data_IF_972052649358
#
_entry.id   IF_972052649358
#
_cell.length_a   1.000
_cell.length_b   1.000
_cell.length_c   1.000
_cell.angle_alpha   90.00
_cell.angle_beta   90.00
_cell.angle_gamma   90.00
#
_symmetry.space_group_name_H-M   'P 1'
#
loop_
_entity.id
_entity.type
_entity.pdbx_description
1 polymer ?
#
# COMPACT_ATOMS: atom_id res chain seq x y z
N UNK A 1 5.87 9.95 -9.48
CA UNK A 1 4.68 8.84 -9.03
C UNK A 1 4.84 7.80 -8.97
N UNK A 2 5.24 6.52 -8.26
CA UNK A 2 5.68 5.06 -8.45
C UNK A 2 4.22 4.59 -9.64
N UNK A 3 2.95 5.07 -9.37
CA UNK A 3 1.86 4.63 -10.63
C UNK A 3 1.50 5.45 -11.53
N UNK A 4 2.34 6.07 -12.03
CA UNK A 4 2.80 6.92 -13.83
C UNK A 4 3.85 6.11 -13.99
N UNK A 5 4.82 6.12 -13.29
CA UNK A 5 6.03 5.24 -13.61
C UNK A 5 5.67 4.12 -14.12
N UNK A 6 4.52 3.10 -13.41
CA UNK A 6 4.86 1.97 -14.26
C UNK A 6 3.33 1.94 -15.01
N UNK A 7 2.35 3.04 -15.29
CA UNK A 7 1.86 3.41 -15.94
C UNK A 7 2.32 3.59 -17.58
N UNK A 8 3.24 4.41 -17.43
CA UNK A 8 4.33 4.51 -18.43
C UNK A 8 5.08 2.78 -18.84
N UNK A 9 5.48 2.84 -18.49
CA UNK A 9 5.88 0.68 -18.73
C UNK A 9 4.82 0.00 -19.40
N UNK A 10 3.30 0.14 -18.55
CA UNK A 10 2.66 -0.21 -19.28
C UNK A 10 2.35 -0.28 -20.66
N UNK A 11 1.98 1.33 -20.87
CA UNK A 11 1.90 1.90 -22.48
C UNK A 11 3.13 1.51 -22.95
N UNK A 12 4.25 1.75 -23.09
CA UNK A 12 5.51 1.33 -23.55
C UNK A 12 5.15 -0.18 -23.86
N UNK A 13 5.08 -1.24 -23.29
CA UNK A 13 4.48 -2.93 -23.36
C UNK A 13 3.07 -2.74 -24.14
N UNK A 14 2.73 -1.58 -24.81
CA UNK A 14 1.34 -2.32 -25.32
C UNK A 14 0.27 -2.60 -24.71
N UNK A 15 0.07 -2.61 -23.31
CA UNK A 15 -0.87 -2.88 -22.33
C UNK A 15 -1.81 -1.63 -22.22
N UNK A 16 -3.28 -2.38 -22.49
CA UNK A 16 -4.26 -1.51 -21.94
C UNK A 16 -4.66 -1.23 -20.93
N UNK A 17 -4.83 -0.46 -20.17
CA UNK A 17 -4.52 0.14 -18.47
C UNK A 17 -5.35 1.53 -18.20
N UNK A 18 -5.98 1.26 -17.17
CA UNK A 18 -6.54 2.28 -16.14
C UNK A 18 -5.91 2.89 -15.16
N UNK A 19 -5.32 4.05 -15.10
CA UNK A 19 -4.84 4.42 -13.78
C UNK A 19 -5.53 5.06 -12.87
N UNK A 20 -5.98 4.33 -11.53
CA UNK A 20 -7.09 4.95 -10.48
C UNK A 20 -6.19 6.24 -9.64
N UNK A 21 -6.57 7.17 -9.80
CA UNK A 21 -5.97 8.43 -8.60
C UNK A 21 -6.73 8.55 -7.96
N UNK A 22 -6.67 9.09 -6.79
CA UNK A 22 -7.16 9.59 -5.83
C UNK A 22 -8.00 11.07 -6.30
N UNK A 23 -8.98 11.28 -7.02
CA UNK A 23 -9.40 12.48 -7.87
C UNK A 23 -10.92 12.94 -7.56
N UNK A 24 -11.53 11.91 -7.94
CA UNK A 24 -13.00 12.16 -7.94
C UNK A 24 -14.12 10.90 -7.50
N UNK A 25 -14.65 10.94 -6.32
CA UNK A 25 -15.62 9.51 -5.99
C UNK A 25 -16.16 9.13 -7.11
N UNK A 26 -16.57 9.38 -7.77
CA UNK A 26 -17.58 9.33 -9.19
C UNK A 26 -16.48 8.39 -10.42
N UNK A 27 -15.56 9.24 -10.72
CA UNK A 27 -14.41 8.64 -11.64
C UNK A 27 -14.14 7.42 -11.15
N UNK A 28 -13.70 7.38 -9.79
CA UNK A 28 -13.24 6.33 -9.08
C UNK A 28 -13.82 5.27 -8.95
N UNK A 29 -15.60 4.97 -8.59
CA UNK A 29 -16.40 3.90 -8.75
C UNK A 29 -16.66 3.55 -10.50
N UNK A 30 -16.89 4.46 -11.29
CA UNK A 30 -16.34 3.75 -12.69
C UNK A 30 -15.19 2.68 -12.88
N UNK A 31 -14.10 3.46 -12.70
CA UNK A 31 -12.87 2.47 -13.08
C UNK A 31 -13.17 1.21 -11.99
N UNK A 32 -13.38 1.61 -11.05
CA UNK A 32 -13.53 0.17 -10.05
C UNK A 32 -14.70 -0.84 -10.98
N UNK A 33 -16.01 -0.08 -11.46
CA UNK A 33 -16.63 -1.48 -11.05
C UNK A 33 -16.12 -2.22 -13.22
N UNK A 34 -15.01 -1.13 -13.65
CA UNK A 34 -14.62 -2.05 -14.77
C UNK A 34 -12.94 -3.11 -14.23
N UNK A 35 -12.84 -2.72 -13.36
CA UNK A 35 -11.46 -3.26 -12.56
C UNK A 35 -11.47 -5.14 -12.46
N UNK A 36 -12.86 -5.69 -12.26
CA UNK A 36 -13.16 -6.72 -12.51
C UNK A 36 -13.72 -7.32 -13.88
N UNK A 37 -13.87 -6.63 -15.13
CA UNK A 37 -14.05 -7.20 -16.16
C UNK A 37 -12.59 -8.20 -16.52
N UNK A 38 -12.64 -9.10 -17.12
CA UNK A 38 -11.83 -9.98 -17.78
C UNK A 38 -10.83 -8.90 -19.06
N UNK A 39 -9.75 -9.20 -18.65
CA UNK A 39 -8.58 -8.84 -19.87
C UNK A 39 -8.22 -7.25 -19.68
N UNK A 40 -8.69 -6.64 -18.03
CA UNK A 40 -8.85 -5.26 -17.63
C UNK A 40 -7.52 -5.30 -16.98
N UNK A 41 -6.47 -3.85 -17.12
CA UNK A 41 -5.64 -3.52 -16.26
C UNK A 41 -5.99 -2.42 -15.45
N UNK A 42 -5.81 -2.31 -14.24
CA UNK A 42 -5.63 -0.88 -13.12
C UNK A 42 -4.38 -0.67 -12.51
N UNK A 43 -3.98 0.20 -12.67
CA UNK A 43 -2.91 0.68 -11.86
C UNK A 43 -3.83 1.61 -10.84
N UNK A 44 -3.66 1.56 -9.39
CA UNK A 44 -4.20 1.59 -8.33
C UNK A 44 -3.18 2.28 -7.10
N UNK A 45 -2.89 3.73 -6.65
CA UNK A 45 -2.46 3.48 -5.27
C UNK A 45 -3.41 2.47 -4.04
N UNK A 46 -2.53 2.44 -3.05
CA UNK A 46 -2.80 1.92 -1.99
C UNK A 46 -4.04 2.69 -0.75
N UNK A 47 -4.13 3.54 -1.70
CA UNK A 47 -5.05 4.61 -1.10
C UNK A 47 -6.87 4.54 -1.65
N UNK A 48 -6.41 4.25 -2.84
CA UNK A 48 -7.76 4.14 -4.07
C UNK A 48 -8.36 3.11 -4.05
N UNK A 49 -9.49 3.65 -4.24
CA UNK A 49 -10.78 2.12 -4.00
C UNK A 49 -10.95 1.82 -2.74
N UNK A 50 -10.74 2.27 -1.68
CA UNK A 50 -11.00 1.42 -0.32
C UNK A 50 -12.13 1.81 0.01
N UNK A 51 -12.83 0.77 0.70
CA UNK A 51 -14.21 0.35 1.37
C UNK A 51 -14.90 -0.20 -0.18
N UNK A 52 -14.71 0.13 -1.87
CA UNK A 52 -15.34 -0.69 -2.40
C UNK A 52 -15.31 -2.06 -2.85
N UNK A 53 -15.86 -2.62 -3.27
CA UNK A 53 -15.89 -4.22 -3.67
C UNK A 53 -16.18 -4.70 -5.09
N UNK A 54 -14.85 -4.89 -5.91
CA UNK A 54 -14.49 -5.15 -7.19
C UNK A 54 -15.36 -7.12 -7.46
N UNK A 55 -16.61 -6.32 -8.02
CA UNK A 55 -17.13 -7.03 -8.69
C UNK A 55 -16.51 -8.30 -9.93
N UNK A 56 -16.37 -9.42 -10.34
CA UNK A 56 -16.29 -9.97 -11.23
C UNK A 56 -17.23 -10.00 -12.36
N UNK A 57 -17.11 -9.36 -13.72
CA UNK A 57 -17.67 -9.63 -14.76
C UNK A 57 -17.64 -11.15 -15.51
N UNK A 58 -18.48 -11.04 -16.27
CA UNK A 58 -18.94 -12.52 -17.20
C UNK A 58 -17.83 -13.01 -17.72
N UNK A 59 -17.63 -14.27 -17.07
CA UNK A 59 -16.15 -14.99 -17.62
C UNK A 59 -14.92 -14.79 -17.21
N UNK A 60 -14.88 -14.12 -15.98
CA UNK A 60 -13.63 -13.69 -15.32
C UNK A 60 -13.17 -14.99 -14.09
N UNK A 61 -14.77 -15.50 -13.64
CA UNK A 61 -14.53 -16.08 -12.45
C UNK A 61 -13.92 -17.60 -13.43
N UNK A 62 -14.18 -17.94 -14.15
CA UNK A 62 -13.84 -19.28 -15.28
C UNK A 62 -12.41 -19.01 -15.58
N UNK A 63 -12.14 -17.71 -15.44
CA UNK A 63 -10.42 -17.85 -15.60
C UNK A 63 -9.39 -17.24 -14.31
N UNK A 64 -10.04 -17.85 -13.41
CA UNK A 64 -9.31 -17.36 -12.21
C UNK A 64 -9.43 -16.48 -11.34
N UNK A 65 -10.51 -15.48 -11.61
CA UNK A 65 -10.65 -14.40 -10.76
C UNK A 65 -9.65 -13.35 -11.01
N UNK A 66 -10.00 -12.25 -10.08
CA UNK A 66 -9.14 -10.93 -9.83
C UNK A 66 -7.90 -11.60 -9.55
N UNK A 67 -6.84 -11.07 -10.60
CA UNK A 67 -5.13 -11.46 -9.94
C UNK A 67 -4.72 -10.04 -9.48
N UNK A 68 -4.85 -9.98 -8.24
CA UNK A 68 -4.13 -8.65 -7.33
C UNK A 68 -2.63 -8.71 -7.47
N UNK A 69 -1.67 -7.28 -7.90
CA UNK A 69 -0.58 -7.57 -7.77
C UNK A 69 -0.09 -6.78 -6.99
N UNK A 70 0.73 -6.70 -6.04
CA UNK A 70 1.10 -5.50 -5.12
C UNK A 70 2.70 -5.50 -5.75
N UNK A 71 3.04 -4.18 -5.87
CA UNK A 71 4.58 -3.86 -6.65
C UNK A 71 5.37 -3.21 -5.46
N UNK A 72 4.98 -3.39 -4.73
CA UNK A 72 5.79 -3.28 -3.54
C UNK A 72 5.46 -3.66 -2.16
N UNK A 73 6.24 -3.72 -1.33
CA UNK A 73 5.82 -4.27 0.09
C UNK A 73 5.64 -3.39 1.22
N UNK A 74 4.31 -2.96 1.84
CA UNK A 74 3.75 -1.64 2.29
C UNK A 74 4.63 -1.72 3.94
N UNK A 75 4.76 -0.27 4.42
CA UNK A 75 4.82 -0.39 5.84
C UNK A 75 4.16 -0.88 7.05
N UNK A 76 3.08 -1.28 6.73
CA UNK A 76 2.30 -2.09 7.98
C UNK A 76 1.64 -3.62 6.85
N UNK A 77 1.88 -4.52 7.57
CA UNK A 77 1.20 -5.93 7.26
C UNK A 77 -0.20 -6.11 7.01
N UNK A 78 -1.47 -4.74 7.56
CA UNK A 78 -2.35 -4.91 8.05
C UNK A 78 -2.83 -4.26 5.80
N UNK A 79 -2.14 -3.57 5.62
CA UNK A 79 -1.88 -3.08 4.44
C UNK A 79 -2.00 -3.91 3.42
N UNK A 80 -0.60 -4.95 3.69
CA UNK A 80 -0.08 -5.76 2.40
C UNK A 80 -1.84 -6.75 2.39
N UNK A 81 -2.14 -6.89 3.68
CA UNK A 81 -3.41 -7.95 3.63
C UNK A 81 -4.85 -7.32 3.37
N UNK A 82 -4.79 -5.86 3.96
CA UNK A 82 -5.93 -5.48 2.91
C UNK A 82 -6.18 -5.20 1.63
N UNK A 83 -4.80 -5.44 0.82
CA UNK A 83 -4.28 -5.38 -0.81
C UNK A 83 -4.87 -6.86 -1.41
N UNK A 84 -4.33 -7.85 -0.39
CA UNK A 84 -4.07 -9.15 -0.75
C UNK A 84 -6.31 -10.00 -0.90
N UNK A 85 -6.38 -9.17 0.23
CA UNK A 85 -7.77 -9.47 0.66
C UNK A 85 -8.83 -8.50 -0.70
N UNK A 86 -8.34 -8.18 -1.61
CA UNK A 86 -9.01 -7.44 -2.84
C UNK A 86 -9.52 -8.73 -3.76
N UNK A 87 -8.70 -9.49 -3.78
CA UNK A 87 -8.69 -10.83 -4.66
C UNK A 87 -9.80 -11.91 -3.53
N UNK A 88 -10.11 -12.74 -4.02
CA UNK A 88 -10.91 -14.28 -3.68
C UNK A 88 -12.20 -13.60 -2.55
N UNK A 89 -12.75 -12.75 -2.83
CA UNK A 89 -14.60 -12.07 -2.39
C UNK A 89 -15.71 -12.69 -2.79
N UNK A 90 -16.79 -12.63 -1.44
CA UNK A 90 -17.21 -13.51 -1.30
C UNK A 90 -17.55 -15.11 -2.31
N UNK A 91 -16.70 -16.07 -2.07
CA UNK A 91 -16.26 -16.96 -2.62
C UNK A 91 -16.16 -16.93 -4.26
N UNK A 92 -15.70 -15.99 -4.78
CA UNK A 92 -14.99 -15.61 -5.88
C UNK A 92 -13.46 -16.57 -6.16
N UNK A 93 -13.03 -17.05 -7.16
CA UNK A 93 -11.62 -17.06 -7.51
C UNK A 93 -10.99 -16.29 -7.56
N UNK A 94 -9.61 -15.82 -6.77
CA UNK A 94 -8.49 -14.84 -7.12
C UNK A 94 -7.34 -15.25 -6.99
N UNK A 95 -6.44 -14.69 -7.08
CA UNK A 95 -4.68 -14.52 -7.10
C UNK A 95 -3.93 -13.60 -6.18
N UNK A 96 -3.10 -13.54 -5.83
CA UNK A 96 -2.18 -12.37 -5.13
C UNK A 96 -0.89 -12.91 -5.68
N UNK A 97 -0.26 -11.65 -5.73
CA UNK A 97 1.42 -11.72 -5.90
C UNK A 97 2.12 -10.38 -5.69
N UNK A 98 2.69 -10.50 -4.90
CA UNK A 98 3.43 -9.29 -4.45
C UNK A 98 5.13 -9.88 -4.56
N UNK A 99 5.45 -8.67 -5.00
CA UNK A 99 6.75 -8.00 -5.35
C UNK A 99 7.43 -7.31 -4.74
N UNK A 100 8.78 -7.24 -3.97
CA UNK A 100 9.74 -6.47 -3.26
C UNK A 100 11.23 -6.75 -3.91
N UNK A 101 11.77 -5.69 -4.25
CA UNK A 101 13.32 -4.74 -4.69
C UNK A 101 13.78 -4.58 -3.31
N UNK A 102 15.10 -5.10 -4.00
CA UNK A 102 16.35 -4.81 -2.14
C UNK A 102 16.65 -2.81 -2.10
N UNK A 103 16.16 -2.48 -3.50
CA UNK A 103 15.99 -1.04 -3.19
C UNK A 103 14.71 -0.24 -3.05
N UNK A 104 14.14 -1.30 -2.20
CA UNK A 104 12.58 -0.56 -1.90
C UNK A 104 12.57 0.21 -0.77
N UNK A 105 12.12 1.49 -0.59
CA UNK A 105 11.79 2.20 0.61
C UNK A 105 11.62 1.85 1.81
N UNK A 106 11.13 0.97 1.80
CA UNK A 106 10.59 0.11 3.08
C UNK A 106 12.10 -0.65 4.27
N UNK A 107 13.16 -0.70 3.11
CA UNK A 107 13.96 -1.47 3.50
C UNK A 107 14.82 0.22 4.58
N UNK A 108 14.65 1.08 3.86
CA UNK A 108 15.74 2.63 4.38
C UNK A 108 14.66 2.76 5.49
N UNK A 109 13.23 2.59 5.64
CA UNK A 109 12.58 3.15 6.84
C UNK A 109 12.82 2.18 7.93
N UNK A 110 13.56 0.62 7.65
CA UNK A 110 13.41 -0.59 8.68
C UNK A 110 14.81 -0.54 9.20
N UNK A 111 15.60 -0.08 8.29
CA UNK A 111 17.32 -0.34 8.77
C UNK A 111 17.77 0.87 8.47
N UNK A 112 17.75 1.92 7.93
CA UNK A 112 18.22 3.16 7.28
C UNK A 112 18.98 2.95 5.98
N UNK A 113 19.48 3.93 5.67
CA UNK A 113 19.61 4.19 4.32
C UNK A 113 20.95 4.01 4.04
N UNK A 114 22.53 3.79 4.81
CA UNK A 114 23.28 3.25 4.96
C UNK A 114 23.02 1.04 4.52
N UNK A 115 22.40 0.67 5.54
CA UNK A 115 22.35 -0.30 5.37
C UNK A 115 21.39 -0.84 4.08
N UNK A 116 20.12 -0.31 3.90
CA UNK A 116 19.82 -0.47 2.81
C UNK A 116 20.17 -0.41 1.75
N UNK A 117 21.01 0.45 1.43
CA UNK A 117 21.78 0.28 0.61
C UNK A 117 22.95 -0.78 0.09
N UNK A 118 23.19 -1.00 1.12
CA UNK A 118 23.93 -2.17 1.52
C UNK A 118 23.43 -3.76 0.91
N UNK A 119 22.07 -3.37 1.16
CA UNK A 119 21.82 -4.44 0.39
C UNK A 119 20.72 -4.92 -1.26
N UNK A 120 20.85 -3.15 -1.31
CA UNK A 120 20.91 -2.89 -2.78
C UNK A 120 21.57 -3.58 -3.26
N UNK A 121 22.55 -3.23 -3.31
CA UNK A 121 24.48 -3.50 -3.81
C UNK A 121 24.45 -4.80 -3.56
N UNK A 122 24.38 -5.92 -2.81
CA UNK A 122 24.14 -7.56 -2.44
C UNK A 122 22.95 -7.70 -3.43
N UNK A 123 22.11 -7.60 -3.66
CA UNK A 123 21.17 -7.89 -4.52
C UNK A 123 21.78 -7.48 -5.97
N UNK A 124 22.24 -6.84 -6.63
CA UNK A 124 22.53 -6.56 -7.86
C UNK A 124 23.53 -7.66 -7.98
N UNK A 125 24.41 -7.60 -7.05
CA UNK A 125 25.75 -8.97 -7.42
C UNK A 125 25.31 -10.12 -7.27
N UNK A 126 24.19 -10.56 -6.82
CA UNK A 126 23.28 -11.82 -6.24
C UNK A 126 21.82 -11.98 -6.77
N UNK A 127 21.21 -11.90 -8.04
CA UNK A 127 20.06 -11.84 -7.98
C UNK A 127 18.93 -13.11 -7.62
N UNK A 128 19.58 -14.08 -7.32
CA UNK A 128 18.81 -15.55 -5.95
C UNK A 128 18.93 -15.26 -5.14
N UNK A 129 18.79 -14.27 -4.54
CA UNK A 129 18.54 -13.93 -2.76
C UNK A 129 17.30 -14.22 -2.69
N UNK A 130 16.25 -15.15 -3.11
CA UNK A 130 14.59 -15.23 -2.75
C UNK A 130 13.98 -15.16 -1.48
N UNK A 131 14.74 -16.38 -0.71
CA UNK A 131 14.52 -16.46 0.68
C UNK A 131 15.20 -16.03 1.80
N UNK A 132 16.07 -15.02 2.20
CA UNK A 132 16.57 -14.58 2.67
C UNK A 132 16.14 -12.87 2.91
N UNK A 133 15.43 -12.47 1.48
CA UNK A 133 14.98 -11.29 1.06
C UNK A 133 13.61 -11.01 2.15
N UNK A 134 12.79 -11.97 1.95
CA UNK A 134 11.31 -12.09 2.59
C UNK A 134 11.52 -11.70 4.22
N UNK A 135 12.39 -12.74 4.70
CA UNK A 135 13.05 -12.34 6.20
C UNK A 135 13.48 -11.44 6.46
N UNK A 136 14.02 -10.28 5.47
CA UNK A 136 14.72 -8.97 5.66
C UNK A 136 13.53 -7.98 5.33
N UNK A 137 12.51 -8.18 4.44
CA UNK A 137 11.41 -7.21 3.88
C UNK A 137 10.61 -7.79 5.40
N UNK A 138 10.10 -8.60 5.79
CA UNK A 138 9.16 -8.97 7.08
C UNK A 138 9.83 -8.42 8.59
N UNK A 139 11.50 -8.25 8.79
CA UNK A 139 12.00 -7.93 9.54
C UNK A 139 11.98 -6.15 9.38
N UNK A 140 11.75 -5.48 8.48
CA UNK A 140 11.93 -4.30 7.85
C UNK A 140 10.43 -3.66 8.58
N UNK A 141 9.86 -4.01 8.05
CA UNK A 141 7.99 -4.29 7.59
C UNK A 141 7.89 -3.91 9.47
N UNK A 142 8.36 -4.85 10.49
CA UNK A 142 7.79 -5.00 11.79
C UNK A 142 8.42 -3.58 12.41
N UNK A 143 9.76 -3.14 12.08
CA UNK A 143 10.80 -2.14 12.47
C UNK A 143 9.85 -0.82 12.32
N UNK A 144 9.07 -0.40 11.20
CA UNK A 144 8.49 0.48 10.58
C UNK A 144 6.79 0.91 11.68
N UNK A 145 6.60 -0.81 11.74
CA UNK A 145 5.19 -0.71 12.25
C UNK A 145 5.38 -0.08 13.77
N UNK A 146 6.86 -0.51 14.53
CA UNK A 146 7.08 -0.51 15.66
C UNK A 146 7.34 1.08 16.05
N UNK A 147 7.85 1.85 14.76
CA UNK A 147 8.36 3.28 14.62
C UNK A 147 6.96 3.84 14.56
N UNK A 148 6.04 3.49 13.86
CA UNK A 148 4.74 4.21 13.86
C UNK A 148 4.11 3.75 15.02
N UNK A 149 4.08 3.05 15.87
CA UNK A 149 3.32 2.75 17.27
C UNK A 149 3.74 3.64 18.51
N UNK A 150 5.19 3.70 18.10
CA UNK A 150 5.59 4.77 19.61
C UNK A 150 5.72 6.02 18.98
N UNK A 151 5.74 6.55 17.36
CA UNK A 151 5.29 7.92 17.37
C UNK A 151 3.76 8.41 17.49
N UNK A 152 2.66 6.95 17.03
CA UNK A 152 0.99 7.68 17.55
C UNK A 152 0.97 7.65 19.19
N UNK A 153 1.67 6.90 19.76
CA UNK A 153 1.43 7.06 20.89
C UNK A 153 1.90 8.01 21.86
N UNK A 154 3.31 8.57 21.63
CA UNK A 154 4.01 10.15 21.65
C UNK A 154 2.40 10.92 21.22
N UNK A 155 2.07 11.00 20.02
CA UNK A 155 1.29 12.30 19.56
C UNK A 155 0.02 11.78 20.74
N UNK A 156 -0.61 11.09 20.88
CA UNK A 156 -1.61 11.21 21.83
C UNK A 156 -1.20 11.30 22.85
N UNK A 157 -0.20 10.94 24.14
CA UNK A 157 0.43 11.48 25.16
C UNK A 157 0.60 13.41 25.09
N UNK A 158 1.23 13.76 24.16
CA UNK A 158 1.09 15.20 24.05
C UNK A 158 0.16 15.57 23.95
N UNK A 159 -0.88 15.48 22.98
CA UNK A 159 -2.29 15.49 23.21
C UNK A 159 -3.20 15.66 24.20
N UNK A 160 -3.18 14.28 25.12
CA UNK A 160 -3.92 14.54 26.03
C UNK A 160 -3.04 15.62 27.57
N UNK A 161 -2.05 15.75 27.32
CA UNK A 161 -1.23 16.37 28.12
C UNK A 161 -1.67 18.04 27.68
N UNK A 162 -1.36 18.35 26.47
CA UNK A 162 -1.77 19.47 26.34
C UNK A 162 -3.52 20.12 26.28
N UNK A 163 -4.43 18.97 25.96
CA UNK A 163 -6.12 19.08 26.31
C UNK A 163 -6.10 19.43 28.21
N UNK A 164 -5.72 18.66 28.93
CA UNK A 164 -5.15 18.75 30.24
C UNK A 164 -4.90 20.16 30.91
N UNK A 165 -3.74 21.15 30.01
CA UNK A 165 -3.19 22.03 30.05
C UNK A 165 -4.20 23.07 30.13
N UNK A 166 -5.14 23.17 28.71
CA UNK A 166 -5.99 23.51 28.42
C UNK A 166 -7.15 23.93 29.31
N UNK A 167 -7.51 22.93 29.45
CA UNK A 167 -8.86 22.78 30.84
C UNK A 167 -8.18 23.27 31.96
N UNK A 168 -7.20 23.54 32.65
CA UNK A 168 -6.84 24.28 33.68
C UNK A 168 -6.52 25.67 33.73
N UNK A 169 -6.38 26.02 32.00
CA UNK A 169 -6.42 27.55 32.13
C UNK A 169 -7.85 28.11 31.80
N UNK A 170 -8.47 26.99 31.66
CA UNK A 170 -10.21 27.29 31.35
C UNK A 170 -10.39 27.99 30.24
N UNK A 171 -9.83 26.62 29.22
CA UNK A 171 -9.81 27.11 27.64
C UNK A 171 -10.25 25.91 26.75
N UNK A 172 -11.14 25.96 26.26
CA UNK A 172 -11.68 24.94 25.33
C UNK A 172 -10.73 24.40 24.31
N UNK A 173 -10.85 23.00 24.88
CA UNK A 173 -9.32 22.07 24.02
C UNK A 173 -9.53 22.28 21.94
N UNK A 174 -10.94 22.28 21.68
CA UNK A 174 -11.76 22.21 20.25
C UNK A 174 -11.85 23.63 20.07
N UNK A 175 -12.03 24.96 20.43
CA UNK A 175 -12.66 25.99 20.27
C UNK A 175 -10.59 26.80 20.10
N UNK A 176 -10.29 26.64 21.07
CA UNK A 176 -8.89 27.33 21.20
C UNK A 176 -8.04 26.99 20.82
N UNK A 177 -7.83 26.36 19.47
CA UNK A 177 -6.66 26.26 18.74
C UNK A 177 -6.20 27.21 17.90
N UNK A 178 -4.78 27.78 17.95
CA UNK A 178 -4.07 28.73 17.35
C UNK A 178 -3.69 27.77 15.93
N UNK A 179 -4.39 28.66 14.48
CA UNK A 179 -4.49 28.24 13.11
C UNK A 179 -3.12 28.52 13.12
#
# INVERSE_FOLDING_TARGET
>A
DKSEHLSRLLTAAGIPHQVLHAMREEEEAQIIAQAGQAGRVTVATNMAGRGTDIRLGPGAAERGGLHVIAAEMHEARRIDRQLAGRAGRQGDPGSFRQFAALDDELLELGFGKAEARQWADRGREHPGLTGMSLRLFRKAQRRAERRHYRMRKLLLWRERRRAQTQRRLGLDPYLDMPQ
#
